data_IF_538113967390
#
_entry.id   IF_538113967390
#
_cell.length_a   1.000
_cell.length_b   1.000
_cell.length_c   1.000
_cell.angle_alpha   90.00
_cell.angle_beta   90.00
_cell.angle_gamma   90.00
#
_symmetry.space_group_name_H-M   'P 1'
#
loop_
_entity.id
_entity.type
_entity.pdbx_description
1 polymer ?
#
# COMPACT_ATOMS: atom_id res chain seq x y z
N UNK A 1 -34.18 -14.28 -24.86
CA UNK A 1 -32.98 -14.04 -24.73
C UNK A 1 -32.54 -13.08 -23.12
N UNK A 2 -31.53 -13.20 -22.11
CA UNK A 2 -31.79 -12.82 -21.09
C UNK A 2 -30.61 -11.35 -21.07
N UNK A 3 -31.70 -10.48 -20.62
CA UNK A 3 -31.29 -9.17 -21.12
C UNK A 3 -29.68 -8.86 -19.39
N UNK A 4 -28.69 -8.93 -19.60
CA UNK A 4 -28.05 -8.76 -18.68
C UNK A 4 -27.69 -6.91 -18.40
N UNK A 5 -28.33 -6.47 -16.81
CA UNK A 5 -28.39 -5.23 -16.64
C UNK A 5 -27.05 -5.19 -15.43
N UNK A 6 -26.25 -3.81 -15.92
CA UNK A 6 -25.41 -3.49 -15.00
C UNK A 6 -25.78 -2.43 -14.09
N UNK A 7 -25.18 -2.35 -12.91
CA UNK A 7 -25.67 -0.67 -12.23
C UNK A 7 -24.37 -0.44 -11.57
N UNK A 8 -24.48 0.99 -11.91
CA UNK A 8 -23.10 1.76 -11.11
C UNK A 8 -23.01 2.43 -9.72
N UNK A 9 -23.10 2.72 -9.03
CA UNK A 9 -23.13 3.49 -8.18
C UNK A 9 -21.59 4.04 -7.27
N UNK A 10 -21.72 5.64 -6.96
CA UNK A 10 -21.18 6.17 -6.82
C UNK A 10 -20.96 6.69 -5.10
N UNK A 11 -19.79 6.39 -4.29
CA UNK A 11 -19.73 6.23 -2.97
C UNK A 11 -20.08 8.03 -2.82
N UNK A 12 -20.65 7.95 -1.76
CA UNK A 12 -21.01 9.35 -0.75
C UNK A 12 -20.56 9.17 0.76
N UNK A 13 -19.11 9.28 0.61
CA UNK A 13 -18.64 9.11 2.35
C UNK A 13 -18.94 10.09 2.92
N UNK A 14 -18.58 10.65 4.13
CA UNK A 14 -18.17 11.64 5.04
C UNK A 14 -16.90 12.32 5.01
N UNK A 15 -16.67 13.29 5.96
CA UNK A 15 -15.85 13.70 5.49
C UNK A 15 -14.80 13.04 6.67
N UNK A 16 -14.97 11.76 7.40
CA UNK A 16 -14.42 10.88 7.95
C UNK A 16 -13.84 9.83 7.52
N UNK A 17 -14.90 9.09 6.54
CA UNK A 17 -14.65 8.52 5.79
C UNK A 17 -13.58 8.64 4.10
N UNK A 18 -13.77 9.92 4.17
CA UNK A 18 -12.74 10.24 3.06
C UNK A 18 -11.29 10.65 3.79
N UNK A 19 -11.50 11.07 5.05
CA UNK A 19 -9.82 11.14 5.71
C UNK A 19 -9.03 9.59 5.93
N UNK A 20 -9.60 8.60 5.92
CA UNK A 20 -9.42 7.49 5.98
C UNK A 20 -9.24 6.57 5.24
N UNK A 21 -10.46 6.69 4.32
CA UNK A 21 -9.46 6.50 2.55
C UNK A 21 -8.59 7.18 2.22
N UNK A 22 -8.09 8.63 2.43
CA UNK A 22 -6.72 8.90 1.41
C UNK A 22 -5.56 8.88 2.54
N UNK A 23 -5.87 8.37 4.07
CA UNK A 23 -4.75 8.45 4.68
C UNK A 23 -4.26 6.55 4.40
N UNK A 24 -5.29 5.79 4.25
CA UNK A 24 -5.34 4.27 3.66
C UNK A 24 -4.32 4.67 2.12
N UNK A 25 -4.77 4.76 1.43
CA UNK A 25 -4.41 5.18 -0.28
C UNK A 25 -2.73 5.36 0.14
N UNK A 26 -2.81 6.44 1.10
CA UNK A 26 -1.26 7.21 1.04
C UNK A 26 -0.57 5.79 1.98
N UNK A 27 -0.67 5.13 2.95
CA UNK A 27 0.45 4.74 3.47
C UNK A 27 0.19 3.58 2.18
N UNK A 28 -0.25 2.72 1.27
CA UNK A 28 -0.09 1.79 0.52
C UNK A 28 0.64 2.59 -0.76
N UNK A 29 0.28 3.73 -1.00
CA UNK A 29 1.90 3.97 -1.74
C UNK A 29 2.83 4.52 -1.48
N UNK A 30 3.06 5.05 -0.17
CA UNK A 30 3.98 4.67 0.83
C UNK A 30 5.41 3.78 0.81
N UNK A 31 4.39 2.77 1.49
CA UNK A 31 5.16 0.98 1.33
C UNK A 31 5.35 0.81 0.32
N UNK A 32 4.56 1.06 -0.80
CA UNK A 32 5.02 0.37 -2.21
C UNK A 32 6.27 0.95 -2.60
N UNK A 33 6.14 2.22 -2.55
CA UNK A 33 7.16 2.71 -3.29
C UNK A 33 8.78 2.89 -2.22
N UNK A 34 8.97 2.40 -1.09
CA UNK A 34 9.81 2.29 0.17
C UNK A 34 10.63 0.60 -0.29
N UNK A 35 9.33 -0.15 -0.52
CA UNK A 35 10.02 -0.79 -1.16
C UNK A 35 10.23 -1.48 -2.71
N UNK A 36 10.03 -0.98 -3.44
CA UNK A 36 10.45 -0.47 -4.90
C UNK A 36 11.56 -0.13 -5.11
N UNK A 37 11.80 0.81 -4.04
CA UNK A 37 13.27 1.79 -3.95
C UNK A 37 14.66 0.42 -3.45
N UNK A 38 13.93 -0.12 -2.54
CA UNK A 38 14.81 -1.01 -1.67
C UNK A 38 15.44 -2.51 -3.03
N UNK A 39 13.82 -2.72 -3.79
CA UNK A 39 14.50 -4.14 -4.73
C UNK A 39 14.92 -2.95 -5.87
N UNK A 40 15.14 -1.70 -6.21
CA UNK A 40 15.88 -1.30 -7.57
C UNK A 40 16.97 -0.98 -6.66
N UNK A 41 17.69 -1.04 -5.29
CA UNK A 41 18.95 -0.83 -5.24
C UNK A 41 19.58 -2.10 -5.26
N UNK A 42 18.73 -3.28 -4.96
CA UNK A 42 19.20 -4.45 -4.79
C UNK A 42 19.49 -5.29 -6.37
N UNK A 43 18.54 -4.63 -7.34
CA UNK A 43 18.37 -4.53 -8.57
C UNK A 43 20.02 -4.42 -9.09
N UNK A 44 20.14 -2.79 -8.89
CA UNK A 44 21.46 -1.98 -9.09
C UNK A 44 23.21 -2.90 -8.68
N UNK A 45 22.58 -3.16 -7.07
CA UNK A 45 23.94 -4.40 -6.88
C UNK A 45 23.91 -5.07 -7.47
N UNK A 46 23.34 -5.90 -8.66
CA UNK A 46 23.50 -6.86 -9.54
C UNK A 46 22.90 -8.33 -8.75
N UNK A 47 22.19 -8.34 -7.90
CA UNK A 47 21.38 -9.20 -7.11
C UNK A 47 19.76 -9.37 -7.49
N UNK A 48 20.06 -11.02 -7.05
CA UNK A 48 18.11 -11.20 -7.68
C UNK A 48 17.72 -10.65 -6.97
N UNK A 49 16.28 -10.96 -7.88
CA UNK A 49 14.91 -10.14 -7.45
C UNK A 49 14.56 -10.65 -6.21
N UNK A 50 13.89 -9.39 -5.42
CA UNK A 50 13.52 -10.11 -3.39
C UNK A 50 12.20 -10.55 -3.65
N UNK A 51 11.88 -11.51 -3.41
CA UNK A 51 10.60 -11.79 -3.30
C UNK A 51 9.35 -11.19 -2.33
N UNK A 52 8.05 -11.54 -2.51
CA UNK A 52 6.98 -10.52 -2.17
C UNK A 52 7.05 -10.88 -0.58
N UNK A 53 7.26 -12.46 -0.50
CA UNK A 53 7.58 -12.11 1.17
C UNK A 53 8.66 -12.34 1.69
N UNK A 54 9.55 -12.05 1.80
CA UNK A 54 10.55 -10.85 2.15
C UNK A 54 10.07 -9.42 2.61
N UNK A 55 9.58 -8.88 0.83
CA UNK A 55 9.05 -7.34 1.12
C UNK A 55 8.46 -7.07 1.87
N UNK A 56 7.27 -8.36 2.17
CA UNK A 56 5.97 -8.09 3.34
C UNK A 56 6.14 -7.87 4.70
N UNK A 57 7.55 -8.85 4.67
CA UNK A 57 7.61 -8.45 6.14
C UNK A 57 8.66 -7.16 6.84
N UNK A 58 8.95 -6.81 5.73
CA UNK A 58 9.73 -5.19 5.96
C UNK A 58 8.73 -4.64 6.63
N UNK A 59 7.16 -4.06 6.06
CA UNK A 59 6.29 -3.79 6.87
C UNK A 59 6.01 -4.48 8.53
N UNK A 60 6.17 -4.99 9.12
CA UNK A 60 6.31 -5.29 10.19
C UNK A 60 7.30 -4.56 10.72
N UNK A 61 8.55 -4.35 10.62
CA UNK A 61 9.89 -4.04 10.88
C UNK A 61 9.34 -1.82 10.67
N UNK A 62 9.07 -2.13 9.69
CA UNK A 62 8.51 -0.51 9.40
C UNK A 62 7.39 0.15 10.72
N UNK A 63 6.46 -0.74 10.68
CA UNK A 63 5.69 0.14 11.89
C UNK A 63 6.12 -0.11 13.19
N UNK A 64 7.34 -0.60 13.87
CA UNK A 64 7.80 -0.48 14.74
C UNK A 64 8.94 0.45 14.64
N UNK A 65 9.20 0.78 13.23
CA UNK A 65 10.17 2.10 13.63
C UNK A 65 9.40 3.16 13.91
N UNK A 66 10.17 4.25 14.33
CA UNK A 66 9.56 5.35 15.23
C UNK A 66 9.53 6.22 14.10
N UNK A 67 9.89 6.40 13.40
CA UNK A 67 9.54 7.61 11.76
C UNK A 67 8.76 6.84 10.95
N UNK A 68 7.71 5.66 10.90
CA UNK A 68 6.89 5.18 10.01
C UNK A 68 6.33 4.18 11.26
N UNK A 69 6.10 4.57 12.37
CA UNK A 69 5.21 3.75 13.27
C UNK A 69 3.89 4.48 13.14
N UNK A 70 3.16 5.66 12.47
CA UNK A 70 1.91 5.95 11.71
C UNK A 70 0.96 5.07 10.83
N UNK A 71 2.19 3.98 10.33
CA UNK A 71 1.49 3.15 9.67
C UNK A 71 0.79 2.17 10.06
N UNK A 72 0.38 2.55 11.39
CA UNK A 72 -0.37 0.96 12.13
C UNK A 72 -1.45 1.89 12.33
N UNK A 73 -1.99 2.94 12.01
CA UNK A 73 -2.73 3.85 12.39
C UNK A 73 -3.96 4.55 10.71
N UNK A 74 -2.90 3.52 9.68
CA UNK A 74 -3.72 3.02 8.52
C UNK A 74 -4.34 2.62 7.85
#
# INVERSE_FOLDING_TARGET
MKQQVSFKFRLKPDGQQERQMRRFAGACRFVFNRALALQNENHEAGKKYIPYTKMASWLVEWKKDTETEWLKDS
#
